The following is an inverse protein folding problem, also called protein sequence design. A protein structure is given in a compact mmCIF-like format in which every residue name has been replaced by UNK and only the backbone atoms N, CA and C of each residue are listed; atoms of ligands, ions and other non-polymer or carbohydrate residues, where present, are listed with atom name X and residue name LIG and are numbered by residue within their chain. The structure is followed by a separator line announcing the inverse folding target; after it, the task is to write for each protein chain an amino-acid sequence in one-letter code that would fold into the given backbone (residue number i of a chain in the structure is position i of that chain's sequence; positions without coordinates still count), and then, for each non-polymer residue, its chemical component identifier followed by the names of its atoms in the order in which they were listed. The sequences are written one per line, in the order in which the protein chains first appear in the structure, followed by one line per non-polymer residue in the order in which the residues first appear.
data_IF_686046596268
#
_entry.id   IF_686046596268
#
_cell.length_a   1.000
_cell.length_b   1.000
_cell.length_c   1.000
_cell.angle_alpha   90.00
_cell.angle_beta   90.00
_cell.angle_gamma   90.00
#
_symmetry.space_group_name_H-M   'P 1'
#
loop_
_entity.id
_entity.type
_entity.pdbx_description
1 polymer ?
#
# COMPACT_ATOMS: atom_id res chain seq x y z
N UNK A 1 52.49 -37.49 21.79
CA UNK A 1 52.45 -36.64 23.25
C UNK A 1 51.88 -35.63 22.99
N UNK A 2 50.89 -35.01 23.83
CA UNK A 2 50.20 -33.53 24.23
C UNK A 2 49.11 -33.18 23.56
N UNK A 3 48.12 -33.68 23.85
CA UNK A 3 46.52 -32.60 23.63
C UNK A 3 46.60 -30.75 24.11
N UNK A 4 46.27 -29.98 23.19
CA UNK A 4 45.28 -28.65 23.64
C UNK A 4 44.22 -28.62 22.83
N UNK A 5 42.79 -28.72 22.72
CA UNK A 5 41.96 -28.04 23.72
C UNK A 5 41.62 -26.39 22.80
N UNK A 6 40.68 -26.30 22.38
CA UNK A 6 40.20 -25.31 21.36
C UNK A 6 39.92 -23.88 22.04
N UNK A 7 40.12 -22.66 21.50
CA UNK A 7 39.99 -21.72 21.78
C UNK A 7 38.52 -21.08 21.95
N UNK A 8 38.03 -20.49 22.97
CA UNK A 8 36.79 -19.75 22.69
C UNK A 8 37.16 -18.50 22.44
N UNK A 9 35.25 -18.02 22.54
CA UNK A 9 35.12 -16.20 21.96
C UNK A 9 35.83 -15.45 22.32
N UNK A 10 35.81 -14.16 22.05
CA UNK A 10 36.60 -12.81 22.81
C UNK A 10 35.19 -12.07 22.84
N UNK A 11 35.86 -11.70 23.97
CA UNK A 11 35.01 -10.90 25.18
C UNK A 11 34.82 -9.75 24.68
N UNK A 12 33.67 -8.76 25.12
CA UNK A 12 33.68 -7.24 24.69
C UNK A 12 34.42 -6.67 25.76
N UNK A 13 35.07 -5.25 25.34
CA UNK A 13 35.48 -4.20 25.54
C UNK A 13 34.08 -3.20 25.41
N UNK A 14 33.59 -2.61 26.49
CA UNK A 14 33.44 -2.58 27.79
C UNK A 14 34.80 -1.32 27.64
N UNK A 15 34.73 0.02 27.16
CA UNK A 15 35.17 1.72 27.53
C UNK A 15 34.41 2.19 28.55
N UNK A 16 35.04 1.99 29.76
CA UNK A 16 34.23 2.63 30.90
C UNK A 16 34.97 3.74 31.87
N UNK A 17 34.34 4.85 31.68
CA UNK A 17 34.22 5.79 32.87
C UNK A 17 35.25 6.52 32.65
N UNK A 18 35.35 7.72 33.24
CA UNK A 18 34.57 8.75 34.25
C UNK A 18 34.40 10.37 34.15
N UNK A 19 34.60 10.90 35.45
CA UNK A 19 32.88 11.75 35.40
C UNK A 19 32.87 13.30 35.68
N UNK A 20 31.79 14.26 35.61
CA UNK A 20 31.31 14.83 36.81
C UNK A 20 31.99 16.36 37.05
N UNK A 21 30.79 17.40 36.33
CA UNK A 21 30.70 18.43 37.59
C UNK A 21 29.33 18.85 37.80
N UNK A 22 28.75 19.35 39.03
CA UNK A 22 27.60 19.34 39.17
C UNK A 22 27.44 21.11 39.66
N UNK A 23 26.25 21.81 39.30
CA UNK A 23 25.94 22.50 39.85
C UNK A 23 24.66 22.95 39.44
N UNK A 24 23.45 23.45 39.80
CA UNK A 24 22.71 24.42 40.53
C UNK A 24 22.27 25.75 40.06
N UNK A 25 21.03 26.24 39.72
CA UNK A 25 20.71 26.90 41.04
C UNK A 25 19.37 27.16 40.07
N UNK A 26 18.12 26.97 40.65
CA UNK A 26 17.33 27.86 41.58
C UNK A 26 15.89 28.75 40.92
N UNK A 27 14.76 28.60 40.95
CA UNK A 27 14.06 28.85 40.50
C UNK A 27 13.54 30.55 40.39
N UNK A 28 12.51 30.89 39.60
CA UNK A 28 12.16 32.82 39.03
C UNK A 28 11.65 33.35 40.57
N UNK A 29 11.30 34.43 40.35
CA UNK A 29 10.16 34.99 39.28
C UNK A 29 10.03 36.43 38.32
N UNK A 30 8.80 37.00 38.11
CA UNK A 30 8.32 38.29 38.49
C UNK A 30 8.51 39.26 36.85
N UNK A 31 7.30 39.39 36.56
CA UNK A 31 6.73 41.00 36.10
C UNK A 31 7.40 41.89 35.36
N UNK A 32 7.22 42.34 33.82
CA UNK A 32 6.20 43.57 33.90
C UNK A 32 6.18 44.15 32.65
N UNK A 33 4.65 44.55 32.48
CA UNK A 33 4.96 45.69 31.18
C UNK A 33 3.96 45.14 29.77
N UNK A 34 2.70 45.21 30.06
CA UNK A 34 2.53 46.05 29.60
C UNK A 34 2.61 47.39 28.29
N UNK A 35 1.78 47.20 27.22
CA UNK A 35 1.54 48.28 26.62
C UNK A 35 -0.05 47.72 25.24
N UNK A 36 -0.80 48.39 26.04
CA UNK A 36 -1.76 48.66 25.01
C UNK A 36 -2.09 49.54 23.97
N UNK A 37 -2.81 49.35 23.21
CA UNK A 37 -2.63 50.21 22.17
C UNK A 37 -4.35 50.14 21.59
N UNK A 38 -5.27 51.06 21.91
CA UNK A 38 -6.57 51.03 21.58
C UNK A 38 -7.28 50.46 19.97
N UNK A 39 -8.51 50.01 19.90
CA UNK A 39 -9.52 49.42 19.34
C UNK A 39 -9.58 50.30 17.90
N UNK A 40 -10.01 49.76 17.25
CA UNK A 40 -11.52 50.12 16.20
C UNK A 40 -12.26 49.27 15.61
N UNK A 41 -13.55 48.76 15.61
CA UNK A 41 -13.90 47.59 14.37
C UNK A 41 -14.59 48.45 13.27
N UNK A 42 -13.74 47.72 12.32
CA UNK A 42 -14.95 48.26 11.13
C UNK A 42 -15.12 47.07 10.66
N UNK A 43 -16.85 46.69 10.88
CA UNK A 43 -17.36 46.11 9.94
C UNK A 43 -17.62 46.12 8.23
N UNK A 44 -16.93 45.52 7.92
CA UNK A 44 -17.79 45.78 6.11
C UNK A 44 -18.19 43.87 6.34
N UNK A 45 -19.70 44.07 6.10
CA UNK A 45 -20.17 43.27 5.73
C UNK A 45 -20.82 43.84 4.28
N UNK A 46 -20.64 43.34 3.23
CA UNK A 46 -20.82 43.33 1.98
C UNK A 46 -20.94 42.48 1.06
N UNK A 47 -21.92 41.15 0.46
CA UNK A 47 -21.90 40.95 -0.51
C UNK A 47 -21.33 39.22 -0.67
N UNK A 48 -22.29 38.63 -0.19
CA UNK A 48 -22.23 36.92 -0.74
C UNK A 48 -22.75 37.48 -2.29
N UNK A 49 -22.19 36.56 -3.02
CA UNK A 49 -22.06 36.32 -4.15
C UNK A 49 -21.97 35.17 -4.81
N UNK A 50 -22.68 34.14 -4.98
CA UNK A 50 -22.16 32.48 -5.16
C UNK A 50 -21.20 32.33 -6.00
N UNK A 51 -19.84 31.50 -5.51
CA UNK A 51 -19.62 30.55 -6.02
C UNK A 51 -20.14 30.00 -7.06
N UNK A 52 -20.67 30.14 -8.38
CA UNK A 52 -20.61 28.66 -9.38
C UNK A 52 -19.48 27.47 -8.87
N UNK A 53 -19.96 26.77 -8.04
CA UNK A 53 -19.37 25.49 -8.02
C UNK A 53 -19.62 24.94 -9.00
N UNK A 54 -18.85 25.06 -10.16
CA UNK A 54 -18.51 23.88 -11.04
C UNK A 54 -18.79 22.57 -10.62
N UNK A 55 -19.67 21.95 -10.03
CA UNK A 55 -20.63 21.30 -11.02
C UNK A 55 -19.40 20.28 -11.55
N UNK A 56 -19.39 19.09 -10.66
CA UNK A 56 -19.28 17.61 -10.50
C UNK A 56 -18.37 17.12 -12.22
N UNK A 57 -16.84 17.33 -11.63
CA UNK A 57 -15.80 16.71 -12.38
C UNK A 57 -15.64 15.56 -11.32
N UNK A 58 -16.80 15.10 -10.22
CA UNK A 58 -16.47 14.02 -9.31
C UNK A 58 -17.47 13.14 -9.48
N UNK A 59 -17.69 12.13 -10.86
CA UNK A 59 -18.34 11.12 -10.68
C UNK A 59 -17.94 10.05 -11.92
N UNK A 60 -16.84 9.73 -12.26
CA UNK A 60 -16.78 8.98 -12.68
C UNK A 60 -15.53 8.01 -11.75
N UNK A 61 -16.14 7.93 -10.69
CA UNK A 61 -16.23 6.55 -9.82
C UNK A 61 -17.00 5.53 -10.88
N UNK A 62 -16.23 5.10 -11.55
CA UNK A 62 -16.63 3.95 -12.52
C UNK A 62 -16.77 3.38 -11.55
N UNK A 63 -18.46 2.20 -11.25
CA UNK A 63 -18.30 1.16 -11.04
C UNK A 63 -17.71 0.40 -11.39
N UNK A 64 -16.50 0.14 -10.96
CA UNK A 64 -15.20 -0.69 -11.61
C UNK A 64 -16.20 -2.12 -10.67
N UNK A 65 -17.74 -2.26 -11.52
CA UNK A 65 -18.24 -3.71 -11.58
C UNK A 65 -17.24 -5.30 -11.89
N UNK A 66 -16.93 -5.29 -10.57
CA UNK A 66 -15.90 -6.12 -10.80
C UNK A 66 -16.88 -7.57 -11.13
N UNK A 67 -16.92 -7.94 -12.81
CA UNK A 67 -16.80 -8.88 -13.09
C UNK A 67 -16.79 -10.31 -13.15
N UNK A 68 -15.89 -10.54 -12.82
CA UNK A 68 -15.29 -11.52 -11.85
C UNK A 68 -16.42 -11.64 -11.02
N UNK A 69 -17.34 -10.56 -10.20
CA UNK A 69 -18.17 -11.38 -9.28
C UNK A 69 -19.49 -11.43 -9.82
N UNK A 70 -19.90 -11.26 -11.09
CA UNK A 70 -20.86 -11.80 -11.78
C UNK A 70 -20.35 -13.11 -12.36
N UNK A 71 -18.92 -13.62 -12.65
CA UNK A 71 -18.54 -14.69 -13.14
C UNK A 71 -18.93 -16.08 -12.43
N UNK A 72 -18.51 -15.25 -10.78
CA UNK A 72 -18.51 -16.07 -9.53
C UNK A 72 -19.94 -16.66 -9.63
N UNK A 73 -21.18 -16.19 -10.24
CA UNK A 73 -22.26 -16.04 -10.12
C UNK A 73 -23.39 -17.32 -11.07
N UNK A 74 -22.14 -17.30 -11.96
CA UNK A 74 -22.73 -17.64 -13.41
C UNK A 74 -22.95 -19.93 -12.98
N UNK A 75 -24.10 -20.10 -13.87
CA UNK A 75 -23.84 -21.70 -13.60
C UNK A 75 -22.91 -22.53 -13.76
N UNK A 76 -23.34 -23.73 -13.24
CA UNK A 76 -21.59 -24.72 -12.98
C UNK A 76 -21.33 -25.18 -14.38
N UNK A 77 -22.29 -25.30 -15.13
CA UNK A 77 -21.65 -25.69 -16.57
C UNK A 77 -20.72 -24.37 -17.47
N UNK A 78 -21.06 -23.08 -16.93
CA UNK A 78 -20.53 -21.90 -17.30
C UNK A 78 -18.54 -21.84 -16.67
N UNK A 79 -18.97 -22.03 -15.08
CA UNK A 79 -17.88 -22.07 -14.35
C UNK A 79 -16.59 -22.84 -14.81
N UNK A 80 -16.83 -24.15 -15.09
CA UNK A 80 -16.23 -25.28 -15.80
C UNK A 80 -15.77 -24.87 -17.05
N UNK A 81 -16.57 -23.61 -17.79
CA UNK A 81 -15.63 -23.37 -18.79
C UNK A 81 -14.84 -22.06 -18.54
N UNK A 82 -14.95 -21.75 -17.54
CA UNK A 82 -13.75 -19.98 -17.44
C UNK A 82 -12.90 -21.23 -16.61
N UNK A 83 -12.80 -22.21 -15.65
CA UNK A 83 -11.84 -23.60 -15.36
C UNK A 83 -11.03 -23.57 -16.14
N UNK A 84 -11.59 -24.09 -17.80
CA UNK A 84 -11.12 -24.32 -18.52
C UNK A 84 -9.83 -23.30 -19.64
N UNK A 85 -10.38 -22.06 -19.32
CA UNK A 85 -9.57 -20.97 -19.86
C UNK A 85 -8.58 -20.87 -19.16
N UNK A 86 -8.41 -20.94 -17.80
CA UNK A 86 -7.57 -20.11 -16.84
C UNK A 86 -6.69 -21.83 -16.65
N UNK A 87 -6.84 -22.67 -17.28
CA UNK A 87 -6.11 -24.56 -17.26
C UNK A 87 -5.09 -24.48 -18.04
N UNK A 88 -5.32 -23.86 -19.09
CA UNK A 88 -3.63 -23.53 -20.36
C UNK A 88 -3.33 -22.03 -20.18
N UNK A 89 -3.74 -21.17 -19.51
CA UNK A 89 -3.09 -19.58 -19.57
C UNK A 89 -1.85 -19.46 -18.73
N UNK A 90 -1.39 -18.42 -19.17
CA UNK A 90 0.10 -18.29 -17.83
C UNK A 90 -0.46 -17.59 -16.99
N UNK A 91 -1.96 -16.81 -16.92
CA UNK A 91 -2.00 -16.03 -15.36
C UNK A 91 -3.50 -17.14 -14.67
N UNK A 92 -2.92 -17.43 -13.36
CA UNK A 92 -3.63 -18.13 -12.76
C UNK A 92 -4.89 -17.85 -12.31
N UNK A 93 -5.88 -18.42 -12.11
CA UNK A 93 -7.39 -17.85 -11.45
C UNK A 93 -7.29 -17.17 -10.85
N UNK A 94 -6.19 -17.43 -9.48
CA UNK A 94 -5.96 -16.81 -8.40
C UNK A 94 -5.84 -15.26 -8.21
N UNK A 95 -4.70 -15.36 -9.34
CA UNK A 95 -4.01 -13.97 -9.80
C UNK A 95 -5.47 -12.81 -10.07
N UNK A 96 -6.06 -13.52 -11.47
CA UNK A 96 -7.41 -12.76 -11.76
C UNK A 96 -8.60 -12.31 -11.01
N UNK A 97 -8.75 -13.61 -9.52
CA UNK A 97 -9.78 -12.65 -8.64
C UNK A 97 -8.83 -11.86 -7.90
N UNK A 98 -7.92 -11.86 -7.46
CA UNK A 98 -6.93 -11.15 -6.17
C UNK A 98 -6.99 -9.87 -6.66
N UNK A 99 -6.89 -9.21 -7.89
CA UNK A 99 -6.49 -8.26 -8.88
C UNK A 99 -7.85 -8.53 -9.48
N UNK A 100 -9.01 -8.86 -9.82
CA UNK A 100 -9.91 -8.37 -10.38
C UNK A 100 -10.20 -6.96 -10.90
N UNK A 101 -10.71 -6.10 -9.80
CA UNK A 101 -10.73 -4.43 -10.35
C UNK A 101 -9.51 -4.08 -10.59
N UNK A 102 -8.55 -4.23 -10.63
CA UNK A 102 -7.29 -3.34 -11.20
C UNK A 102 -7.17 -4.20 -12.48
N UNK A 103 -7.54 -5.52 -12.74
CA UNK A 103 -7.38 -5.88 -14.41
C UNK A 103 -8.41 -5.15 -15.10
N UNK A 104 -9.55 -5.47 -14.75
CA UNK A 104 -10.64 -5.14 -15.47
C UNK A 104 -10.38 -3.62 -15.72
N UNK A 105 -9.92 -2.85 -14.92
CA UNK A 105 -9.49 -0.73 -15.18
C UNK A 105 -8.29 -1.20 -16.58
N UNK A 106 -7.75 -1.98 -16.95
CA UNK A 106 -6.59 -1.60 -17.37
C UNK A 106 -6.60 -1.53 -18.98
N UNK A 107 -6.28 -0.77 -20.19
CA UNK A 107 -6.22 -0.90 -21.20
C UNK A 107 -5.62 -1.80 -22.28
N UNK A 108 -6.11 -3.30 -22.11
CA UNK A 108 -5.59 -4.34 -22.70
C UNK A 108 -5.54 -4.33 -24.36
N UNK A 109 -6.43 -3.44 -24.54
CA UNK A 109 -6.25 -3.69 -26.26
C UNK A 109 -4.62 -2.58 -26.67
N UNK A 110 -5.00 -1.62 -26.05
CA UNK A 110 -3.51 -0.86 -26.01
C UNK A 110 -2.20 -1.30 -25.79
N UNK A 111 -2.22 -2.25 -24.68
CA UNK A 111 -1.31 -2.54 -24.19
C UNK A 111 -1.18 -4.22 -25.31
N UNK A 112 -1.54 -4.39 -26.09
CA UNK A 112 -1.58 -6.02 -26.80
C UNK A 112 -0.76 -4.82 -28.09
N UNK A 113 -1.10 -4.05 -29.09
CA UNK A 113 -0.30 -3.07 -29.49
C UNK A 113 0.82 -3.38 -29.83
N UNK A 114 1.23 -3.69 -30.80
CA UNK A 114 3.15 -4.32 -31.81
C UNK A 114 3.73 -2.79 -30.43
N UNK A 115 4.83 -2.97 -30.34
CA UNK A 115 5.89 -1.91 -29.88
C UNK A 115 5.29 -1.01 -28.71
N UNK A 116 4.10 -1.36 -28.24
CA UNK A 116 3.38 -0.56 -26.98
C UNK A 116 4.59 -0.79 -25.53
N UNK A 117 4.78 -0.03 -25.16
CA UNK A 117 5.34 -0.26 -23.76
C UNK A 117 4.59 -0.20 -22.63
N UNK A 118 3.45 -0.06 -22.93
CA UNK A 118 2.31 0.27 -22.08
C UNK A 118 2.14 -2.05 -21.20
N UNK A 119 2.40 -2.77 -22.39
CA UNK A 119 2.94 -4.16 -21.24
C UNK A 119 3.22 -4.24 -20.53
N UNK A 120 4.79 -4.12 -20.38
CA UNK A 120 5.67 -4.40 -20.01
C UNK A 120 5.43 -3.53 -19.11
N UNK A 121 4.89 -2.46 -18.23
CA UNK A 121 4.39 -1.27 -17.94
C UNK A 121 3.07 -1.67 -16.65
N UNK A 122 2.37 -2.48 -17.59
CA UNK A 122 0.96 -3.13 -16.73
C UNK A 122 2.03 -4.40 -16.15
N UNK A 123 2.48 -5.11 -16.86
CA UNK A 123 3.15 -6.25 -16.47
C UNK A 123 4.08 -6.49 -14.82
N UNK A 124 5.04 -5.07 -14.81
CA UNK A 124 5.65 -4.77 -13.67
C UNK A 124 4.40 -4.26 -12.35
N UNK A 125 3.90 -3.43 -12.96
CA UNK A 125 2.18 -2.92 -11.78
C UNK A 125 1.38 -4.37 -11.29
N UNK A 126 1.45 -5.33 -11.97
CA UNK A 126 0.74 -6.75 -11.84
C UNK A 126 1.48 -7.39 -10.65
N UNK A 127 2.79 -7.46 -11.05
CA UNK A 127 3.66 -8.12 -9.89
C UNK A 127 4.01 -7.18 -9.02
N UNK A 128 4.12 -6.31 -8.74
CA UNK A 128 4.03 -5.15 -7.70
C UNK A 128 2.44 -5.90 -6.64
N UNK A 129 1.95 -5.59 -7.07
CA UNK A 129 0.30 -5.62 -7.12
C UNK A 129 -0.09 -7.12 -5.98
N UNK A 130 0.38 -7.86 -6.94
CA UNK A 130 0.66 -9.12 -6.72
C UNK A 130 1.57 -9.51 -5.07
N UNK A 131 2.48 -8.31 -4.89
CA UNK A 131 3.39 -8.37 -3.56
C UNK A 131 2.36 -8.07 -2.48
N UNK A 132 2.21 -6.72 -2.88
CA UNK A 132 1.42 -6.21 -2.03
C UNK A 132 0.20 -6.76 -1.12
N UNK A 133 -0.77 -7.53 -2.45
CA UNK A 133 -1.68 -8.53 -1.98
C UNK A 133 -1.35 -9.98 -0.97
N UNK A 134 -0.18 -10.71 -1.35
CA UNK A 134 0.79 -11.60 -0.58
C UNK A 134 0.61 -11.06 1.04
N UNK A 135 1.51 -9.43 0.77
CA UNK A 135 1.36 -9.22 2.01
C UNK A 135 0.36 -8.41 3.36
N UNK A 136 -0.48 -8.22 2.43
CA UNK A 136 -2.14 -7.62 2.96
C UNK A 136 -3.07 -9.30 3.78
N UNK A 137 -2.50 -10.45 3.04
CA UNK A 137 -3.20 -11.29 3.02
C UNK A 137 -2.84 -11.89 4.68
N UNK A 138 -4.01 -11.95 5.93
CA UNK A 138 -4.02 -12.58 7.22
C UNK A 138 -3.19 -13.65 7.31
N UNK A 139 -3.65 -14.08 8.52
CA UNK A 139 -3.31 -15.74 9.13
C UNK A 139 -4.09 -16.75 9.08
N UNK A 140 -5.68 -16.75 8.48
CA UNK A 140 -6.73 -17.69 8.47
C UNK A 140 -6.16 -18.55 7.59
N UNK A 141 -7.17 -19.72 7.20
CA UNK A 141 -6.51 -21.09 6.86
C UNK A 141 -7.16 -20.29 4.97
N UNK A 142 -8.41 -20.10 4.38
CA UNK A 142 -8.35 -19.20 3.37
C UNK A 142 -7.11 -18.92 2.66
N UNK A 143 -6.74 -17.68 3.60
CA UNK A 143 -5.81 -16.94 3.44
C UNK A 143 -4.29 -17.45 3.26
N UNK A 144 -3.81 -19.04 4.03
CA UNK A 144 -3.02 -19.31 3.73
C UNK A 144 -3.08 -20.17 2.31
N UNK A 145 -4.12 -21.00 1.59
CA UNK A 145 -3.81 -21.07 0.56
C UNK A 145 -3.90 -20.46 -1.10
N UNK A 146 -4.51 -19.30 -0.18
CA UNK A 146 -4.25 -18.41 -1.53
C UNK A 146 -3.09 -17.31 -1.46
N UNK A 147 -2.36 -17.62 -0.57
CA UNK A 147 -1.18 -16.98 -0.01
C UNK A 147 -0.09 -18.01 -1.15
N UNK A 148 -0.44 -19.34 -0.49
CA UNK A 148 0.53 -20.35 -1.19
C UNK A 148 0.55 -20.10 -2.67
N UNK A 149 -0.69 -20.10 -3.49
CA UNK A 149 -1.21 -19.63 -5.05
C UNK A 149 -0.62 -18.47 -5.29
N UNK A 150 -1.05 -17.56 -4.57
CA UNK A 150 -0.45 -16.23 -5.51
C UNK A 150 1.18 -16.33 -5.16
N UNK A 151 2.26 -16.45 -4.32
CA UNK A 151 3.17 -16.90 -3.84
C UNK A 151 3.87 -17.83 -5.37
N UNK A 152 3.32 -18.87 -5.64
CA UNK A 152 3.72 -19.86 -6.87
C UNK A 152 3.54 -19.46 -8.17
N UNK A 153 2.32 -18.23 -8.10
CA UNK A 153 2.39 -17.63 -9.28
C UNK A 153 3.22 -16.41 -9.80
N UNK A 154 3.36 -15.95 -8.88
CA UNK A 154 4.44 -14.44 -8.40
C UNK A 154 5.16 -15.14 -8.90
N UNK A 155 6.41 -16.31 -8.83
CA UNK A 155 7.36 -16.64 -9.26
C UNK A 155 7.23 -17.68 -10.61
N UNK A 156 6.28 -18.25 -11.01
CA UNK A 156 5.84 -19.05 -12.30
C UNK A 156 5.37 -17.79 -13.32
N UNK A 157 5.35 -16.53 -13.20
CA UNK A 157 5.01 -15.29 -13.75
C UNK A 157 6.28 -14.63 -14.56
#
# INVERSE_FOLDING_TARGET
TRAEGPPGPPRTEQEQRDPQERAGARGPPGAAGVKQKQRDPGTTQDRAEGSPGAAGAESEQRDHRDRWQEVQNLANTYLEQVHQLYAGSALPMAVRQCLAAWIEGQNWRQAAEPLSSHAPMLFHSLLVLLGESLGSLGSGHEDFMLKHNLRKAHRDL
#
